data_IF_817034257382
#
_entry.id   IF_817034257382
#
_cell.length_a   1.000
_cell.length_b   1.000
_cell.length_c   1.000
_cell.angle_alpha   90.00
_cell.angle_beta   90.00
_cell.angle_gamma   90.00
#
_symmetry.space_group_name_H-M   'P 1'
#
loop_
_entity.id
_entity.type
_entity.pdbx_description
1 polymer ?
#
# COMPACT_ATOMS: atom_id res chain seq x y z
N UNK A 1 -1.61 13.90 -19.78
CA UNK A 1 -2.11 12.85 -18.73
C UNK A 1 -3.15 13.01 -17.88
N UNK A 2 -4.38 12.25 -17.65
CA UNK A 2 -5.17 12.92 -16.75
C UNK A 2 -4.70 12.42 -15.07
N UNK A 3 -5.41 13.66 -14.57
CA UNK A 3 -4.86 13.54 -12.88
C UNK A 3 -5.97 11.91 -12.37
N UNK A 4 -5.05 11.64 -11.38
CA UNK A 4 -5.83 10.63 -10.31
C UNK A 4 -7.21 11.04 -9.99
N UNK A 5 -7.11 12.39 -9.79
CA UNK A 5 -8.43 13.58 -9.22
C UNK A 5 -9.66 13.06 -10.57
N UNK A 6 -9.06 13.32 -11.69
CA UNK A 6 -10.01 13.76 -12.96
C UNK A 6 -10.80 12.51 -13.46
N UNK A 7 -9.56 11.12 -12.94
CA UNK A 7 -9.92 9.90 -13.53
C UNK A 7 -11.30 8.94 -12.26
N UNK A 8 -10.96 9.74 -10.95
CA UNK A 8 -12.26 9.42 -9.66
C UNK A 8 -13.44 9.68 -10.22
N UNK A 9 -13.49 11.22 -11.08
CA UNK A 9 -14.80 11.85 -11.19
C UNK A 9 -15.45 10.81 -12.37
N UNK A 10 -14.65 10.57 -12.97
CA UNK A 10 -14.85 9.62 -14.16
C UNK A 10 -15.44 8.29 -13.96
N UNK A 11 -15.27 8.04 -12.44
CA UNK A 11 -15.18 6.54 -12.25
C UNK A 11 -16.74 5.98 -12.17
N UNK A 12 -17.91 7.10 -11.93
CA UNK A 12 -19.02 6.48 -12.07
C UNK A 12 -19.92 6.26 -13.13
N UNK A 13 -19.17 7.06 -14.38
CA UNK A 13 -19.76 6.99 -15.67
C UNK A 13 -18.73 5.21 -16.50
N UNK A 14 -17.56 5.02 -15.93
CA UNK A 14 -16.62 4.07 -16.51
C UNK A 14 -17.61 2.34 -15.41
N UNK A 15 -17.87 3.15 -14.35
CA UNK A 15 -18.23 1.66 -13.68
C UNK A 15 -20.11 1.52 -13.43
N UNK A 16 -20.33 2.20 -13.69
CA UNK A 16 -21.70 2.14 -13.85
C UNK A 16 -22.59 1.41 -14.48
N UNK A 17 -22.12 0.55 -15.51
CA UNK A 17 -22.50 -0.69 -16.69
C UNK A 17 -22.11 -1.81 -16.02
N UNK A 18 -21.15 -1.95 -15.06
CA UNK A 18 -20.29 -2.80 -14.80
C UNK A 18 -21.24 -3.45 -13.36
N UNK A 19 -21.30 -2.37 -12.58
CA UNK A 19 -21.56 -2.59 -11.09
C UNK A 19 -23.10 -1.98 -10.50
N UNK A 20 -23.80 -1.35 -11.48
CA UNK A 20 -25.01 -0.95 -11.56
C UNK A 20 -25.30 0.23 -10.92
N UNK A 21 -24.48 1.42 -10.80
CA UNK A 21 -24.72 2.73 -9.55
C UNK A 21 -26.04 3.22 -10.55
N UNK A 22 -26.75 3.74 -9.52
CA UNK A 22 -28.03 4.22 -9.48
C UNK A 22 -27.58 5.71 -9.97
N UNK A 23 -26.69 6.21 -8.62
CA UNK A 23 -26.81 7.42 -8.28
C UNK A 23 -24.89 7.60 -7.75
N UNK A 24 -24.53 8.88 -8.40
CA UNK A 24 -23.14 9.20 -8.41
C UNK A 24 -22.66 9.06 -7.31
N UNK A 25 -23.44 9.16 -5.99
CA UNK A 25 -23.28 9.09 -4.64
C UNK A 25 -22.68 7.60 -4.31
N UNK A 26 -22.92 6.39 -5.20
CA UNK A 26 -22.33 5.19 -4.58
C UNK A 26 -21.19 4.61 -5.55
N UNK A 27 -20.89 5.76 -6.25
CA UNK A 27 -19.39 5.57 -6.73
C UNK A 27 -18.30 5.21 -5.80
N UNK A 28 -17.56 4.34 -6.23
CA UNK A 28 -15.76 4.09 -5.55
C UNK A 28 -15.11 5.80 -5.68
N UNK A 29 -15.15 5.96 -4.04
CA UNK A 29 -13.92 6.80 -3.83
C UNK A 29 -12.84 6.67 -2.58
N UNK A 30 -12.02 7.21 -3.30
CA UNK A 30 -11.07 7.02 -2.06
C UNK A 30 -11.08 8.33 -0.81
N UNK A 31 -10.98 7.44 0.34
CA UNK A 31 -10.77 8.11 1.59
C UNK A 31 -9.89 8.72 2.37
N UNK A 32 -8.75 8.28 2.17
CA UNK A 32 -7.41 8.46 2.54
C UNK A 32 -6.28 7.08 2.47
N UNK A 33 -5.27 7.63 2.31
CA UNK A 33 -4.26 6.93 1.96
C UNK A 33 -3.25 6.77 3.27
N UNK A 34 -3.13 5.57 3.96
CA UNK A 34 -2.12 5.88 4.68
C UNK A 34 -0.32 5.39 4.38
N UNK A 35 0.37 6.20 4.96
CA UNK A 35 1.53 5.81 4.45
C UNK A 35 1.98 4.97 6.06
N UNK A 36 2.86 4.11 6.13
CA UNK A 36 3.51 3.54 7.44
C UNK A 36 5.15 3.14 6.78
N UNK A 37 5.96 2.91 8.20
CA UNK A 37 7.18 2.71 7.97
C UNK A 37 7.38 1.93 9.46
N UNK A 38 8.31 0.29 9.31
CA UNK A 38 8.45 0.10 11.02
C UNK A 38 9.97 0.01 10.52
N UNK A 39 9.79 1.28 12.36
CA UNK A 39 11.29 1.43 12.55
C UNK A 39 11.50 0.65 13.73
N UNK A 40 11.29 0.02 14.40
CA UNK A 40 11.37 -1.01 15.63
C UNK A 40 12.53 -2.07 15.94
N UNK A 41 13.40 -2.11 14.57
CA UNK A 41 14.90 -2.95 15.01
C UNK A 41 15.91 -1.87 14.32
N UNK A 42 15.66 -0.46 14.13
CA UNK A 42 16.67 0.65 14.64
C UNK A 42 16.76 0.90 15.83
N UNK A 43 17.80 0.50 16.52
CA UNK A 43 17.93 1.45 17.58
C UNK A 43 18.96 3.07 17.31
N UNK A 44 19.30 3.26 16.64
CA UNK A 44 19.86 4.59 16.19
C UNK A 44 18.68 5.46 16.09
N UNK A 45 18.45 6.79 16.94
CA UNK A 45 18.22 8.05 17.19
C UNK A 45 18.37 8.54 15.58
N UNK A 46 19.57 8.93 15.20
CA UNK A 46 19.74 9.60 13.93
C UNK A 46 18.99 8.89 12.95
N UNK A 47 18.99 7.44 12.94
CA UNK A 47 18.46 7.07 11.91
C UNK A 47 16.74 7.21 11.83
N UNK A 48 16.68 7.46 13.05
CA UNK A 48 15.00 7.54 13.02
C UNK A 48 14.27 8.79 12.87
N UNK A 49 15.22 9.88 13.26
CA UNK A 49 15.41 11.43 12.70
C UNK A 49 15.15 11.57 10.81
N UNK A 50 16.25 10.79 10.43
CA UNK A 50 16.09 10.14 9.31
C UNK A 50 14.60 10.03 8.44
N UNK A 51 14.51 8.71 8.62
CA UNK A 51 13.16 8.18 8.11
C UNK A 51 12.34 8.97 8.49
N UNK A 52 12.22 10.07 9.61
CA UNK A 52 10.97 10.81 9.72
C UNK A 52 11.40 12.28 8.78
N UNK A 53 12.19 12.80 8.57
CA UNK A 53 12.51 13.40 7.52
C UNK A 53 12.32 13.37 5.70
N UNK A 54 12.89 11.91 5.57
CA UNK A 54 12.50 11.66 4.67
C UNK A 54 11.11 11.04 4.02
N UNK A 55 10.05 10.66 4.93
CA UNK A 55 8.81 10.19 4.80
C UNK A 55 8.01 11.93 5.09
N UNK A 56 8.65 12.67 5.66
CA UNK A 56 7.91 14.04 5.24
C UNK A 56 8.45 14.68 3.71
N UNK A 57 9.10 14.77 3.31
CA UNK A 57 9.76 15.24 1.61
C UNK A 57 8.95 14.60 1.09
N UNK A 58 8.90 12.68 1.26
CA UNK A 58 8.29 11.99 0.51
C UNK A 58 6.47 12.37 0.38
N UNK A 59 5.99 12.76 1.40
CA UNK A 59 4.28 12.78 1.83
C UNK A 59 3.79 14.46 1.64
N UNK A 60 4.90 15.01 2.10
CA UNK A 60 4.52 16.77 2.44
C UNK A 60 4.18 16.78 3.45
N UNK A 61 4.24 16.13 4.57
CA UNK A 61 3.28 15.93 6.11
C UNK A 61 4.55 15.52 7.04
N UNK A 62 4.79 15.54 8.30
CA UNK A 62 5.52 15.22 9.43
C UNK A 62 3.97 13.79 9.69
N UNK A 63 5.19 12.99 10.06
CA UNK A 63 4.60 11.79 10.37
C UNK A 63 4.77 11.75 11.63
N UNK A 64 3.64 10.63 12.28
CA UNK A 64 2.68 10.47 13.74
C UNK A 64 4.06 9.12 14.40
N UNK A 65 5.19 9.73 14.75
CA UNK A 65 5.68 8.25 16.00
C UNK A 65 4.89 7.98 16.29
N UNK A 66 4.66 6.30 16.19
CA UNK A 66 3.74 5.52 16.62
C UNK A 66 5.06 4.60 18.08
N UNK A 67 4.79 4.77 19.52
CA UNK A 67 5.32 3.99 20.34
C UNK A 67 4.55 2.74 20.87
N UNK A 68 5.73 1.74 21.01
CA UNK A 68 5.58 0.08 21.92
C UNK A 68 4.32 -0.02 22.52
N UNK A 69 3.09 -0.39 22.40
CA UNK A 69 2.12 -0.60 23.60
C UNK A 69 2.59 -1.72 24.65
N UNK A 70 3.48 -2.39 24.91
CA UNK A 70 3.64 -3.37 25.54
C UNK A 70 5.21 -3.97 25.43
N UNK A 71 5.76 -4.22 26.42
CA UNK A 71 7.29 -4.84 26.25
C UNK A 71 7.12 -5.59 26.22
N UNK A 72 7.96 -6.60 24.81
CA UNK A 72 8.54 -7.91 24.37
C UNK A 72 9.74 -7.97 24.64
N UNK A 73 10.49 -8.66 25.54
CA UNK A 73 11.89 -9.15 25.88
C UNK A 73 12.48 -9.90 24.35
N UNK A 74 11.50 -10.48 23.42
CA UNK A 74 12.09 -11.01 22.53
C UNK A 74 12.41 -10.30 21.85
N UNK A 75 11.63 -9.21 21.23
CA UNK A 75 12.31 -8.43 20.04
C UNK A 75 12.98 -6.84 21.01
N UNK A 76 13.33 -6.98 22.25
CA UNK A 76 14.07 -5.93 23.05
C UNK A 76 13.31 -4.67 23.02
N UNK A 77 12.22 -4.41 22.82
CA UNK A 77 11.46 -3.07 23.07
C UNK A 77 10.91 -3.23 24.20
N UNK A 78 10.85 -1.68 24.34
CA UNK A 78 10.08 -1.63 25.80
C UNK A 78 9.14 -0.52 25.34
N UNK A 79 8.29 -0.71 26.34
CA UNK A 79 6.55 0.58 26.55
C UNK A 79 7.13 1.54 26.65
N UNK A 80 7.00 2.45 25.15
CA UNK A 80 7.22 3.97 24.53
C UNK A 80 8.27 4.07 23.14
N UNK A 81 8.98 2.63 23.11
CA UNK A 81 9.92 2.82 22.10
C UNK A 81 8.73 3.10 21.07
N UNK A 82 9.90 3.98 20.07
CA UNK A 82 9.53 4.18 18.59
C UNK A 82 9.53 3.13 17.74
N UNK A 83 8.46 1.71 17.51
CA UNK A 83 8.29 1.16 16.43
C UNK A 83 8.21 1.46 14.84
N UNK A 84 7.61 2.34 15.34
CA UNK A 84 6.86 3.02 13.53
C UNK A 84 6.72 4.29 13.50
N UNK A 85 6.39 4.56 12.38
CA UNK A 85 6.00 5.86 12.22
C UNK A 85 4.93 5.88 11.26
N UNK A 86 3.61 6.42 11.18
CA UNK A 86 2.55 6.64 10.38
C UNK A 86 2.27 8.31 9.89
N UNK A 87 1.86 8.17 8.78
CA UNK A 87 0.98 8.93 7.94
C UNK A 87 -0.26 8.97 7.66
N UNK A 88 -1.47 9.72 7.71
CA UNK A 88 -2.93 9.75 7.28
C UNK A 88 -3.13 10.82 6.08
N UNK A 89 -2.97 11.10 4.75
CA UNK A 89 -3.29 12.00 4.20
C UNK A 89 -4.97 11.88 3.05
N UNK A 90 -5.16 13.06 3.12
CA UNK A 90 -6.08 13.22 2.77
C UNK A 90 -6.53 14.65 1.53
N UNK A 91 -7.54 14.74 0.98
CA UNK A 91 -7.60 15.47 -0.13
C UNK A 91 -6.48 15.80 -0.99
N UNK A 92 -6.65 17.19 -1.20
CA UNK A 92 -5.10 17.26 -2.70
C UNK A 92 -4.13 16.29 -2.20
N UNK A 93 -3.34 16.24 -1.09
CA UNK A 93 -1.97 16.32 -0.49
C UNK A 93 -2.48 14.28 -1.32
N UNK A 94 -3.14 13.80 -0.86
CA UNK A 94 -3.76 12.34 -1.00
C UNK A 94 -3.58 12.20 -2.54
N UNK A 95 -4.07 12.54 -3.50
CA UNK A 95 -4.20 13.07 -4.77
C UNK A 95 -2.92 12.73 -5.70
N UNK A 96 -2.29 14.09 -5.15
CA UNK A 96 -1.03 14.53 -5.25
C UNK A 96 0.71 13.16 -4.67
N UNK A 97 0.21 12.52 -3.87
CA UNK A 97 0.78 11.73 -3.21
C UNK A 97 0.36 10.29 -4.53
N UNK A 98 -0.41 10.27 -4.38
CA UNK A 98 -0.99 9.11 -5.61
C UNK A 98 -0.41 9.27 -6.49
N UNK A 99 -0.16 10.51 -7.46
CA UNK A 99 -0.46 10.38 -8.54
C UNK A 99 1.47 10.42 -8.86
N UNK A 100 2.37 11.20 -8.07
CA UNK A 100 3.70 10.66 -7.68
C UNK A 100 3.94 9.13 -7.82
N UNK A 101 2.92 8.77 -7.14
CA UNK A 101 3.36 7.14 -6.92
C UNK A 101 3.23 6.38 -8.04
N UNK A 102 1.74 6.51 -8.52
CA UNK A 102 1.64 5.55 -9.59
C UNK A 102 2.72 5.89 -11.22
N UNK A 103 2.60 7.38 -11.67
CA UNK A 103 3.25 7.85 -12.49
C UNK A 103 4.70 7.97 -12.75
N UNK A 104 5.30 7.98 -11.20
CA UNK A 104 6.77 7.58 -11.37
C UNK A 104 7.67 6.89 -10.13
N UNK A 105 7.29 6.99 -9.07
CA UNK A 105 7.82 5.83 -8.27
C UNK A 105 7.61 4.33 -8.55
N UNK A 106 6.64 4.04 -8.68
CA UNK A 106 6.44 2.45 -9.32
C UNK A 106 7.51 1.87 -10.69
N UNK A 107 6.94 2.72 -11.71
CA UNK A 107 8.40 2.14 -12.72
C UNK A 107 9.58 2.52 -12.39
N UNK A 108 10.06 3.55 -11.45
CA UNK A 108 11.09 3.53 -11.54
C UNK A 108 12.03 2.15 -9.95
N UNK A 109 10.60 1.08 -9.58
CA UNK A 109 11.02 0.59 -9.04
C UNK A 109 12.15 -0.72 -10.07
N UNK A 110 13.48 -1.35 -9.52
CA UNK A 110 13.68 -2.57 -10.08
C UNK A 110 13.12 -3.79 -10.90
N UNK A 111 13.10 -3.93 -11.50
CA UNK A 111 12.22 -5.31 -12.17
C UNK A 111 10.99 -5.21 -11.55
N UNK A 112 10.31 -4.27 -11.95
CA UNK A 112 9.10 -3.70 -11.83
C UNK A 112 8.01 -5.04 -12.89
N UNK A 113 7.54 -5.78 -12.25
CA UNK A 113 6.50 -6.36 -13.11
C UNK A 113 4.93 -6.38 -12.73
N UNK A 114 4.29 -5.24 -11.92
CA UNK A 114 3.22 -4.58 -11.17
C UNK A 114 2.97 -5.36 -10.06
N UNK A 115 1.95 -4.58 -9.46
CA UNK A 115 1.78 -4.96 -7.63
C UNK A 115 0.78 -6.01 -7.88
N UNK A 116 1.07 -6.71 -6.83
CA UNK A 116 -0.22 -7.90 -6.54
C UNK A 116 -1.56 -7.43 -5.72
N UNK A 117 -2.51 -7.54 -6.87
CA UNK A 117 -4.02 -7.62 -6.27
C UNK A 117 -4.55 -8.50 -5.20
N UNK A 118 -3.60 -9.46 -4.47
CA UNK A 118 -3.72 -10.21 -3.23
C UNK A 118 -4.10 -9.30 -2.27
N UNK A 119 -3.60 -8.09 -2.09
CA UNK A 119 -3.28 -6.97 -0.93
C UNK A 119 -4.54 -6.16 -0.62
N UNK A 120 -5.26 -6.45 -1.43
CA UNK A 120 -7.05 -6.05 -1.12
C UNK A 120 -7.71 -6.88 0.20
N UNK A 121 -8.05 -5.95 1.23
CA UNK A 121 -8.77 -7.00 2.23
C UNK A 121 -10.23 -7.01 1.43
N UNK A 122 -11.11 -7.86 2.57
CA UNK A 122 -12.61 -7.97 2.76
C UNK A 122 -13.25 -6.68 2.57
N UNK A 123 -13.13 -5.80 3.19
CA UNK A 123 -13.68 -4.49 3.31
C UNK A 123 -12.88 -3.58 2.28
N UNK A 124 -12.67 -3.57 0.93
CA UNK A 124 -12.32 -3.31 -0.58
C UNK A 124 -10.92 -2.18 0.43
N UNK A 125 -10.26 -2.19 1.23
CA UNK A 125 -8.82 -2.03 1.43
C UNK A 125 -8.26 -2.54 0.54
N UNK A 126 -7.13 -1.36 0.04
CA UNK A 126 -5.51 -2.25 -0.93
C UNK A 126 -4.57 -1.65 0.12
N UNK A 127 -3.68 -2.18 0.12
CA UNK A 127 -2.57 -2.40 1.06
C UNK A 127 -1.20 -3.24 0.07
N UNK A 128 -0.20 -2.46 0.42
CA UNK A 128 1.11 -3.31 -0.24
C UNK A 128 2.25 -2.38 -0.15
N UNK A 129 3.64 -3.18 0.24
CA UNK A 129 4.76 -2.78 0.47
C UNK A 129 5.72 -2.37 -1.02
N UNK A 130 6.32 -1.30 -0.39
CA UNK A 130 7.42 -0.84 -1.11
C UNK A 130 9.09 -1.33 0.04
N UNK A 131 9.90 -1.62 -1.13
CA UNK A 131 10.80 -2.06 -0.23
C UNK A 131 11.83 -1.13 -0.14
N UNK A 132 11.56 -0.13 -0.85
CA UNK A 132 12.82 1.03 -1.26
C UNK A 132 12.34 2.31 -1.28
N UNK A 133 12.91 3.44 -0.33
CA UNK A 133 12.40 4.99 -0.16
C UNK A 133 12.86 5.52 -1.63
N UNK A 134 14.18 5.05 -2.07
CA UNK A 134 14.77 5.66 -3.34
C UNK A 134 14.26 5.52 -4.74
N UNK A 135 13.11 4.86 -4.41
CA UNK A 135 11.81 5.26 -6.02
C UNK A 135 11.82 6.64 -6.17
N UNK A 136 11.56 7.09 -5.21
CA UNK A 136 10.97 8.49 -4.90
C UNK A 136 12.23 9.77 -5.40
N UNK A 137 12.15 10.47 -6.19
CA UNK A 137 12.49 11.17 -6.65
C UNK A 137 13.67 12.08 -5.91
N UNK A 138 12.77 12.17 -4.56
CA UNK A 138 12.86 12.80 -3.45
C UNK A 138 14.22 12.72 -2.37
N UNK A 139 14.15 10.94 -2.37
CA UNK A 139 15.27 10.57 -1.60
C UNK A 139 16.39 9.55 -2.55
N UNK A 140 16.45 10.37 -4.03
CA UNK A 140 16.78 9.60 -4.89
C UNK A 140 18.82 9.40 -4.72
N UNK A 141 19.17 10.23 -3.99
CA UNK A 141 20.42 10.99 -3.42
C UNK A 141 20.99 10.05 -1.98
N UNK A 142 19.97 9.37 -1.65
CA UNK A 142 20.62 8.70 -0.24
C UNK A 142 22.16 7.42 -0.27
N UNK A 143 22.88 7.36 0.42
CA UNK A 143 23.19 6.09 0.73
C UNK A 143 22.80 4.94 1.22
N UNK A 144 23.26 4.22 0.81
CA UNK A 144 22.62 2.56 0.59
C UNK A 144 22.09 2.28 2.06
N UNK A 145 23.19 2.96 2.99
CA UNK A 145 22.87 2.54 4.36
C UNK A 145 21.17 3.01 5.13
N UNK A 146 20.51 3.84 4.37
CA UNK A 146 19.51 5.01 5.03
C UNK A 146 18.30 4.56 4.28
N UNK A 147 18.52 3.14 3.78
CA UNK A 147 17.63 2.74 2.96
C UNK A 147 16.11 2.16 3.71
N UNK A 148 15.17 2.31 3.44
CA UNK A 148 13.81 1.54 4.21
C UNK A 148 12.23 1.44 3.83
N UNK A 149 12.09 0.54 4.18
CA UNK A 149 11.00 0.04 3.52
C UNK A 149 9.62 0.67 4.05
N UNK A 150 8.80 0.75 3.31
CA UNK A 150 7.12 1.52 4.06
C UNK A 150 6.24 0.37 2.91
N UNK A 151 4.83 0.77 3.92
CA UNK A 151 3.48 0.52 3.32
C UNK A 151 2.77 1.32 2.99
N UNK A 152 1.92 1.10 1.75
CA UNK A 152 0.76 2.03 1.29
C UNK A 152 -0.40 1.28 1.07
N UNK A 153 -1.43 2.17 2.42
CA UNK A 153 -2.79 1.16 2.26
C UNK A 153 -3.92 2.28 2.16
N UNK A 154 -4.24 2.37 0.64
CA UNK A 154 -5.42 2.47 -0.08
C UNK A 154 -7.10 2.47 0.60
N UNK A 155 -7.22 3.72 1.22
CA UNK A 155 -8.59 3.11 1.82
C UNK A 155 -9.49 3.77 1.08
N UNK A 156 -10.43 2.68 0.86
CA UNK A 156 -11.81 3.21 -0.42
C UNK A 156 -13.88 2.99 0.58
N UNK A 157 -14.20 3.68 0.08
CA UNK A 157 -15.26 3.54 0.81
C UNK A 157 -16.14 2.45 -0.35
N UNK A 158 -15.71 1.37 -1.06
CA UNK A 158 -15.76 0.31 -1.28
C UNK A 158 -16.05 -0.97 -0.76
N UNK A 159 -16.92 -1.95 -0.76
CA UNK A 159 -17.09 -2.92 0.48
C UNK A 159 -16.75 -4.63 -0.07
N UNK A 160 -16.80 -4.49 -1.64
CA UNK A 160 -16.82 -5.45 -2.25
C UNK A 160 -15.27 -5.26 -2.90
N UNK A 161 -14.69 -6.42 -2.69
CA UNK A 161 -12.92 -6.68 -3.71
C UNK A 161 -12.74 -6.47 -4.86
N UNK A 162 -14.09 -7.15 -5.86
CA UNK A 162 -13.82 -7.23 -7.08
C UNK A 162 -14.31 -5.73 -7.49
N UNK A 163 -14.96 -5.16 -6.69
CA UNK A 163 -15.31 -3.52 -7.34
C UNK A 163 -14.13 -2.50 -7.03
N UNK A 164 -13.26 -3.21 -5.93
CA UNK A 164 -12.39 -2.38 -5.76
C UNK A 164 -11.29 -2.46 -6.71
N UNK A 165 -10.75 -3.61 -7.15
CA UNK A 165 -9.75 -4.01 -8.09
C UNK A 165 -10.09 -3.65 -9.45
N UNK A 166 -11.65 -3.24 -9.79
CA UNK A 166 -11.73 -2.30 -11.20
C UNK A 166 -11.62 -1.03 -10.85
N UNK A 167 -11.94 -0.38 -9.93
CA UNK A 167 -11.77 0.90 -9.16
C UNK A 167 -10.33 1.43 -9.86
N UNK A 168 -9.41 0.41 -8.38
CA UNK A 168 -8.27 0.90 -8.61
C UNK A 168 -7.57 0.47 -9.83
N UNK A 169 -7.71 -0.17 -10.61
CA UNK A 169 -7.50 -0.58 -11.94
C UNK A 169 -7.40 0.81 -13.45
N UNK A 170 -9.24 1.31 -13.21
CA UNK A 170 -9.07 2.51 -13.68
C UNK A 170 -8.65 3.96 -13.31
N UNK A 171 -8.26 3.83 -12.17
CA UNK A 171 -7.40 4.83 -11.95
C UNK A 171 -5.71 4.89 -12.36
N UNK A 172 -5.12 3.58 -12.56
CA UNK A 172 -3.98 3.43 -13.35
C UNK A 172 -3.08 2.54 -12.20
N UNK A 173 -3.49 1.70 -11.70
CA UNK A 173 -2.66 1.01 -10.71
C UNK A 173 -2.41 -0.25 -11.36
N UNK A 174 -0.80 -0.64 -11.85
CA UNK A 174 -0.26 -1.80 -12.49
C UNK A 174 -0.11 -3.01 -11.77
N UNK A 175 -1.56 -3.69 -11.89
CA UNK A 175 -1.31 -4.90 -11.31
C UNK A 175 -1.34 -5.80 -12.45
N UNK A 176 -0.41 -6.85 -11.66
CA UNK A 176 0.26 -8.11 -12.35
C UNK A 176 -0.46 -8.80 -13.14
N UNK A 177 -0.94 -9.01 -13.93
CA UNK A 177 -1.88 -10.03 -15.00
C UNK A 177 -1.41 -11.34 -14.43
N UNK A 178 -2.84 -12.03 -13.22
CA UNK A 178 -2.36 -13.00 -12.78
C UNK A 178 -2.69 -14.16 -13.97
N UNK A 179 -1.09 -14.49 -14.52
CA UNK A 179 -1.19 -15.82 -15.19
C UNK A 179 -1.91 -16.97 -14.33
N UNK A 180 -3.00 -17.33 -14.92
CA UNK A 180 -3.85 -18.33 -14.32
C UNK A 180 -3.00 -19.42 -13.72
N UNK A 181 -2.13 -19.92 -12.65
CA UNK A 181 -1.51 -21.36 -12.57
C UNK A 181 -2.75 -22.18 -12.25
N UNK A 182 -2.91 -22.86 -12.74
CA UNK A 182 -3.45 -24.37 -12.92
C UNK A 182 -3.49 -24.97 -11.14
N UNK A 183 -4.23 -24.29 -10.51
CA UNK A 183 -4.14 -24.93 -9.22
C UNK A 183 -4.00 -26.50 -9.14
N UNK A 184 -2.60 -27.11 -9.80
CA UNK A 184 -2.55 -29.03 -9.66
C UNK A 184 -3.62 -29.07 -8.48
N UNK A 185 -4.29 -29.51 -8.74
CA UNK A 185 -4.64 -30.19 -6.81
C UNK A 185 -3.71 -31.38 -6.87
N UNK A 186 -3.48 -31.38 -5.17
CA UNK A 186 -2.75 -32.32 -5.12
C UNK A 186 -3.38 -33.55 -4.34
N UNK A 187 -2.73 -34.78 -4.94
CA UNK A 187 -3.22 -35.65 -5.08
C UNK A 187 -3.67 -36.12 -3.70
N UNK A 188 -5.09 -36.99 -3.42
CA UNK A 188 -4.94 -36.73 -2.07
C UNK A 188 -4.26 -38.11 -1.61
N UNK A 189 -3.96 -37.82 -0.44
CA UNK A 189 -2.94 -39.18 0.27
C UNK A 189 -3.98 -40.23 0.57
N UNK A 190 -4.06 -41.14 -0.16
CA UNK A 190 -5.23 -42.21 0.53
C UNK A 190 -4.29 -42.98 2.00
N UNK A 191 -5.09 -42.66 2.49
CA UNK A 191 -4.62 -43.29 4.07
C UNK A 191 -5.06 -44.45 4.09
N UNK A 192 -4.00 -45.10 3.81
CA UNK A 192 -3.33 -46.38 4.17
C UNK A 192 -4.54 -47.00 5.40
N UNK A 193 -4.68 -48.45 4.90
CA UNK A 193 -5.89 -48.91 6.02
C UNK A 193 -5.14 -49.88 7.12
N UNK A 194 -5.51 -49.79 8.25
CA UNK A 194 -4.68 -50.13 9.52
C UNK A 194 -5.29 -51.65 9.53
N UNK A 195 -3.81 -52.41 9.15
CA UNK A 195 -3.88 -53.62 9.94
C UNK A 195 -4.45 -54.35 11.37
N UNK A 196 -4.70 -54.81 11.01
CA UNK A 196 -5.28 -55.40 12.68
C UNK A 196 -4.43 -56.90 12.94
#
# INVERSE_FOLDING_TARGET
MKTIKEKVKESFEMLKTEFGYKNAMQAPKIQKVIVSSGVGSIKDKKKIDLVEDRLSKITGQKPARKGAKISIASFKVRQGDIVGMQITLRGARMYDFLDRLINLALPRTKDFRGISSNGIDGMGNYSFGIKENTIFPECSDEELKDVFGMAVTVVTNVKNPKETKAFLTHLGFPFKKVETKEIKEKPKREKKPKAE
#
